data_IF_154145183619
#
_entry.id   IF_154145183619
#
_cell.length_a   1.000
_cell.length_b   1.000
_cell.length_c   1.000
_cell.angle_alpha   90.00
_cell.angle_beta   90.00
_cell.angle_gamma   90.00
#
_symmetry.space_group_name_H-M   'P 1'
#
loop_
_entity.id
_entity.type
_entity.pdbx_description
1 polymer ?
#
# COMPACT_ATOMS: atom_id res chain seq x y z
N UNK A 1 -24.22 28.27 -22.22
CA UNK A 1 -22.88 27.69 -22.25
C UNK A 1 -22.92 27.03 -20.46
N UNK A 2 -23.05 25.50 -20.20
CA UNK A 2 -22.59 25.29 -19.26
C UNK A 2 -21.86 25.16 -18.16
N UNK A 3 -21.70 26.15 -17.01
CA UNK A 3 -20.81 25.87 -15.89
C UNK A 3 -20.42 24.55 -15.67
N UNK A 4 -19.23 23.85 -16.21
CA UNK A 4 -18.83 22.87 -15.33
C UNK A 4 -18.09 23.12 -14.19
N UNK A 5 -18.73 23.25 -12.78
CA UNK A 5 -18.50 23.61 -11.62
C UNK A 5 -17.49 21.85 -11.51
N UNK A 6 -16.01 21.99 -11.13
CA UNK A 6 -14.93 20.72 -10.78
C UNK A 6 -15.13 20.92 -9.51
N UNK A 7 -15.47 19.30 -9.45
CA UNK A 7 -16.03 18.67 -7.90
C UNK A 7 -14.62 18.90 -7.65
N UNK A 8 -13.85 19.45 -7.48
CA UNK A 8 -12.65 19.16 -6.83
C UNK A 8 -12.84 19.57 -5.19
N UNK A 9 -13.16 18.90 -3.81
CA UNK A 9 -13.39 18.99 -3.06
C UNK A 9 -11.64 18.55 -2.17
N UNK A 10 -11.47 19.26 -2.18
CA UNK A 10 -10.26 20.14 -1.35
C UNK A 10 -9.87 19.05 -0.42
N UNK A 11 -9.52 17.71 -0.61
CA UNK A 11 -9.37 16.93 0.71
C UNK A 11 -8.07 17.86 1.27
N UNK A 12 -8.24 18.16 2.36
CA UNK A 12 -7.52 19.20 3.15
C UNK A 12 -6.40 18.04 3.85
N UNK A 13 -5.48 18.40 3.60
CA UNK A 13 -3.83 17.42 3.99
C UNK A 13 -4.36 17.21 5.39
N UNK A 14 -5.24 17.87 6.44
CA UNK A 14 -5.60 17.59 7.88
C UNK A 14 -5.82 15.39 7.65
N UNK A 15 -6.35 15.69 6.42
CA UNK A 15 -7.32 14.51 6.45
C UNK A 15 -6.53 12.89 6.10
N UNK A 16 -5.61 13.32 5.24
CA UNK A 16 -4.73 11.77 4.71
C UNK A 16 -3.71 11.27 5.95
N UNK A 17 -3.39 12.12 6.79
CA UNK A 17 -2.64 10.92 7.95
C UNK A 17 -3.46 10.49 8.57
N UNK A 18 -4.55 10.67 9.03
CA UNK A 18 -5.72 9.87 9.59
C UNK A 18 -6.20 8.97 8.33
N UNK A 19 -6.35 8.98 7.17
CA UNK A 19 -6.70 8.25 6.35
C UNK A 19 -5.69 7.10 6.12
N UNK A 20 -4.89 7.28 5.82
CA UNK A 20 -3.49 6.41 5.93
C UNK A 20 -3.59 4.96 7.36
N UNK A 21 -3.57 6.39 8.43
CA UNK A 21 -3.92 5.29 9.91
C UNK A 21 -4.68 4.26 9.71
N UNK A 22 -6.32 4.69 9.28
CA UNK A 22 -7.36 4.18 9.49
C UNK A 22 -6.98 2.79 8.21
N UNK A 23 -6.54 3.15 6.77
CA UNK A 23 -5.99 1.85 6.04
C UNK A 23 -5.12 1.07 6.23
N UNK A 24 -4.34 1.38 7.32
CA UNK A 24 -3.13 0.90 7.98
C UNK A 24 -3.69 0.01 9.29
N UNK A 25 -4.41 0.40 9.88
CA UNK A 25 -5.05 -0.24 11.23
C UNK A 25 -6.50 -1.24 10.31
N UNK A 26 -6.98 -1.14 9.47
CA UNK A 26 -7.74 -2.17 8.77
C UNK A 26 -6.82 -3.00 8.05
N UNK A 27 -5.52 -2.96 7.55
CA UNK A 27 -4.68 -3.75 7.15
C UNK A 27 -4.48 -4.84 8.21
N UNK A 28 -3.79 -4.12 9.32
CA UNK A 28 -3.39 -4.73 10.81
C UNK A 28 -4.47 -5.71 11.49
N UNK A 29 -5.65 -5.76 11.08
CA UNK A 29 -6.68 -6.60 11.49
C UNK A 29 -6.80 -7.60 10.10
N UNK A 30 -6.79 -6.97 8.98
CA UNK A 30 -6.99 -8.37 7.97
C UNK A 30 -5.83 -9.28 8.04
N UNK A 31 -4.70 -8.58 8.09
CA UNK A 31 -3.78 -9.34 8.12
C UNK A 31 -3.16 -10.84 9.75
N UNK A 32 -4.22 -10.16 10.86
CA UNK A 32 -4.02 -10.87 11.98
C UNK A 32 -5.06 -12.31 11.79
N UNK A 33 -6.58 -11.89 10.64
CA UNK A 33 -7.47 -12.69 10.20
C UNK A 33 -6.39 -13.67 9.50
N UNK A 34 -5.32 -13.05 8.26
CA UNK A 34 -5.44 -14.31 7.04
C UNK A 34 -4.04 -15.01 8.33
N UNK A 35 -3.00 -14.89 9.53
CA UNK A 35 -2.33 -15.08 9.89
C UNK A 35 -3.17 -16.49 10.77
N UNK A 36 -3.92 -16.10 11.40
CA UNK A 36 -4.52 -16.88 12.19
C UNK A 36 -5.27 -18.03 11.02
N UNK A 37 -5.69 -17.29 10.14
CA UNK A 37 -6.34 -18.52 8.85
C UNK A 37 -5.29 -19.77 8.35
N UNK A 38 -4.10 -18.91 8.23
CA UNK A 38 -3.07 -19.79 8.20
C UNK A 38 -2.05 -20.98 8.79
N UNK A 39 -2.45 -20.50 10.39
CA UNK A 39 -1.77 -21.15 11.04
C UNK A 39 -2.55 -22.20 12.22
N UNK A 40 -4.06 -21.84 12.26
CA UNK A 40 -4.93 -22.82 12.36
C UNK A 40 -5.16 -23.92 11.90
N UNK A 41 -5.40 -24.90 12.54
CA UNK A 41 -5.29 -26.45 11.50
C UNK A 41 -7.17 -26.98 11.52
N UNK A 42 -7.88 -25.70 10.47
CA UNK A 42 -9.16 -25.52 10.15
C UNK A 42 -9.36 -25.99 9.03
N UNK A 43 -9.98 -26.91 8.55
CA UNK A 43 -10.13 -27.35 7.25
C UNK A 43 -10.77 -26.28 6.40
N UNK A 44 -10.57 -26.15 5.04
CA UNK A 44 -9.36 -26.80 4.20
C UNK A 44 -7.80 -26.21 4.29
N UNK A 45 -7.66 -24.75 5.51
CA UNK A 45 -6.44 -24.46 6.22
C UNK A 45 -5.26 -24.83 6.19
N UNK A 46 -5.48 -26.28 6.77
CA UNK A 46 -3.97 -26.84 7.19
C UNK A 46 -3.57 -27.40 5.47
N UNK A 47 -3.68 -27.40 4.39
CA UNK A 47 -3.29 -27.17 3.18
C UNK A 47 -2.35 -26.41 2.90
N UNK A 48 -2.73 -24.90 3.74
CA UNK A 48 -1.61 -23.87 2.98
C UNK A 48 -0.68 -24.10 3.61
N UNK A 49 -0.26 -24.39 5.11
CA UNK A 49 1.23 -24.77 5.54
C UNK A 49 1.90 -26.18 4.79
N UNK A 50 1.02 -27.02 4.49
CA UNK A 50 1.42 -28.36 3.57
C UNK A 50 2.17 -27.79 2.17
N UNK A 51 1.45 -26.61 1.36
CA UNK A 51 2.14 -25.93 0.16
C UNK A 51 3.02 -24.68 0.62
N UNK A 52 3.65 -24.34 1.56
CA UNK A 52 4.24 -23.18 2.22
C UNK A 52 5.77 -24.33 1.99
N UNK A 53 5.47 -25.29 3.01
CA UNK A 53 6.72 -26.22 3.24
C UNK A 53 7.28 -26.90 1.82
N UNK A 54 5.76 -27.57 0.97
CA UNK A 54 5.99 -27.99 -0.04
C UNK A 54 7.14 -26.83 -0.89
N UNK A 55 7.46 -25.74 -0.64
CA UNK A 55 8.39 -25.08 -1.31
C UNK A 55 7.79 -24.43 -3.08
N UNK A 56 8.21 -24.09 -3.82
CA UNK A 56 8.39 -24.16 -5.02
C UNK A 56 7.25 -22.91 -5.27
N UNK A 57 5.88 -22.78 -5.77
CA UNK A 57 5.50 -22.09 -5.93
C UNK A 57 4.55 -22.08 -4.79
N UNK A 58 4.64 -22.70 -3.72
CA UNK A 58 3.92 -21.74 -2.10
C UNK A 58 4.98 -21.10 -1.57
N UNK A 59 6.20 -20.73 -1.74
CA UNK A 59 6.59 -19.62 -1.83
C UNK A 59 5.84 -18.23 -2.31
N UNK A 60 5.47 -18.37 -3.00
CA UNK A 60 4.57 -17.11 -3.73
C UNK A 60 3.35 -16.73 -2.61
N UNK A 61 3.02 -17.76 -1.84
CA UNK A 61 1.61 -17.31 -1.22
C UNK A 61 2.50 -16.59 -0.03
N UNK A 62 3.50 -17.17 1.13
CA UNK A 62 3.91 -16.38 2.00
C UNK A 62 4.70 -14.96 1.79
N UNK A 63 4.95 -14.91 0.48
CA UNK A 63 5.46 -13.74 -0.32
C UNK A 63 4.75 -12.51 -0.02
N UNK A 64 3.21 -13.15 -0.27
CA UNK A 64 2.08 -12.13 -0.97
C UNK A 64 1.78 -11.50 0.46
N UNK A 65 1.89 -12.93 1.51
CA UNK A 65 1.34 -12.56 2.70
C UNK A 65 2.44 -11.71 3.37
N UNK A 66 3.54 -11.94 3.13
CA UNK A 66 4.83 -11.29 3.73
C UNK A 66 4.54 -9.45 3.26
N UNK A 67 4.51 -9.52 1.93
CA UNK A 67 4.31 -8.04 1.45
C UNK A 67 2.99 -7.33 1.82
N UNK A 68 1.77 -8.02 2.03
CA UNK A 68 0.52 -7.84 2.45
C UNK A 68 0.61 -7.08 4.12
N UNK A 69 1.41 -7.49 4.93
CA UNK A 69 1.95 -7.40 6.43
C UNK A 69 2.73 -5.64 6.36
N UNK A 70 4.04 -5.98 5.82
CA UNK A 70 5.47 -5.04 5.39
C UNK A 70 4.74 -3.86 4.65
N UNK A 71 4.14 -3.64 3.91
CA UNK A 71 3.66 -3.26 2.74
C UNK A 71 2.64 -1.88 2.98
N UNK A 72 1.63 -3.13 3.41
CA UNK A 72 0.03 -2.73 3.76
C UNK A 72 0.58 -1.96 5.08
N UNK A 73 0.74 -2.49 6.35
CA UNK A 73 0.49 -2.66 7.94
C UNK A 73 1.84 -1.43 7.80
N UNK A 74 2.86 -1.94 7.78
CA UNK A 74 4.29 -0.80 8.35
C UNK A 74 4.15 0.03 7.27
N UNK A 75 3.54 0.13 5.85
CA UNK A 75 4.48 1.18 4.87
C UNK A 75 3.30 2.19 4.93
N UNK A 76 1.97 1.76 5.32
CA UNK A 76 1.03 3.17 4.99
C UNK A 76 1.19 3.80 6.84
N UNK A 77 1.49 2.60 7.93
CA UNK A 77 1.77 3.31 8.91
C UNK A 77 2.96 4.45 9.23
N UNK A 78 4.31 3.81 8.37
CA UNK A 78 5.50 4.44 8.41
C UNK A 78 4.98 6.54 7.20
N UNK A 79 4.33 5.83 6.37
CA UNK A 79 3.85 7.13 5.59
C UNK A 79 2.67 8.14 6.35
N UNK A 80 2.25 7.21 6.92
CA UNK A 80 0.65 8.21 7.93
C UNK A 80 2.02 8.80 9.18
N UNK A 81 3.15 8.40 9.54
CA UNK A 81 4.16 9.23 10.56
C UNK A 81 4.44 10.40 9.48
N UNK A 82 5.20 10.20 8.17
CA UNK A 82 5.49 11.12 7.54
C UNK A 82 4.98 12.27 7.35
N UNK A 83 3.39 11.89 6.94
CA UNK A 83 2.53 13.31 6.08
C UNK A 83 2.46 13.83 8.21
N UNK A 84 2.12 12.86 9.31
CA UNK A 84 1.70 14.13 10.36
C UNK A 84 2.83 15.04 10.71
N UNK A 85 4.22 14.86 10.57
CA UNK A 85 5.47 15.60 10.66
C UNK A 85 5.65 16.52 9.80
N UNK A 86 5.24 16.18 8.40
CA UNK A 86 5.13 17.56 7.70
C UNK A 86 3.94 18.22 7.90
N UNK A 87 2.91 18.08 8.04
CA UNK A 87 1.66 18.84 8.49
C UNK A 87 2.31 19.80 10.04
N UNK A 88 3.28 18.99 11.11
CA UNK A 88 3.55 19.57 12.08
C UNK A 88 4.27 20.83 11.72
N UNK A 89 5.59 20.48 10.94
CA UNK A 89 6.37 22.00 10.45
C UNK A 89 5.60 22.59 9.59
N UNK A 90 4.13 22.92 9.10
CA UNK A 90 3.73 23.63 8.36
C UNK A 90 3.86 23.70 6.79
N UNK A 91 4.09 22.33 6.42
CA UNK A 91 4.86 21.94 5.40
C UNK A 91 4.03 22.16 3.66
N UNK A 92 3.83 23.02 2.99
CA UNK A 92 2.73 22.80 2.12
C UNK A 92 3.05 21.13 1.35
N UNK A 93 2.69 20.38 0.90
CA UNK A 93 2.28 19.20 0.47
C UNK A 93 1.46 19.63 -0.90
N UNK A 94 1.62 18.96 -2.50
CA UNK A 94 0.88 18.99 -3.23
C UNK A 94 0.08 18.07 -2.92
N UNK A 95 -1.38 18.08 -2.71
CA UNK A 95 -2.49 17.16 -2.14
C UNK A 95 -2.84 15.95 -3.68
N UNK A 96 -2.67 16.95 -4.68
CA UNK A 96 -3.25 15.94 -5.81
C UNK A 96 -2.00 14.45 -6.13
N UNK A 97 -0.74 15.68 -5.99
CA UNK A 97 0.29 13.91 -6.43
C UNK A 97 0.12 13.18 -4.85
N UNK A 98 -0.03 13.48 -3.73
CA UNK A 98 0.14 12.54 -2.63
C UNK A 98 -1.35 11.62 -2.72
N UNK A 99 -2.21 11.92 -3.19
CA UNK A 99 -3.29 11.09 -3.41
C UNK A 99 -3.24 10.37 -4.45
N UNK A 100 -3.29 11.24 -5.54
CA UNK A 100 -2.82 9.83 -6.86
C UNK A 100 -1.68 8.76 -5.81
N UNK A 101 -0.42 8.84 -5.19
CA UNK A 101 0.30 7.67 -5.56
C UNK A 101 0.18 7.17 -4.46
N UNK A 102 -0.65 7.40 -3.47
CA UNK A 102 -1.57 6.74 -2.27
C UNK A 102 -2.54 5.81 -3.00
N UNK A 103 -3.40 6.04 -3.98
CA UNK A 103 -4.49 5.38 -4.34
C UNK A 103 -3.68 4.49 -5.63
N UNK A 104 -2.52 4.55 -6.43
CA UNK A 104 -1.53 3.28 -7.13
C UNK A 104 -1.44 2.76 -5.98
N UNK A 105 -0.54 3.27 -5.04
CA UNK A 105 0.12 2.50 -3.77
C UNK A 105 -0.32 1.27 -3.57
N UNK A 106 -1.48 1.73 -2.70
CA UNK A 106 -2.67 0.64 -2.28
C UNK A 106 -3.30 -0.01 -2.97
N UNK A 107 -3.93 0.22 -4.46
CA UNK A 107 -4.42 -0.55 -5.55
C UNK A 107 -3.56 -1.51 -6.07
N UNK A 108 -2.41 -1.28 -6.19
CA UNK A 108 -1.16 -2.32 -7.07
C UNK A 108 -1.02 -3.13 -5.82
N UNK A 109 -0.52 -2.56 -4.34
CA UNK A 109 -0.25 -3.52 -3.54
C UNK A 109 -1.05 -4.48 -2.88
N UNK A 110 -2.34 -4.16 -2.80
CA UNK A 110 -3.20 -4.88 -2.89
C UNK A 110 -3.95 -6.18 -3.73
N UNK A 111 -3.79 -5.78 -5.13
CA UNK A 111 -3.94 -6.38 -6.27
C UNK A 111 -2.75 -7.64 -6.07
N UNK A 112 -1.50 -6.99 -6.28
CA UNK A 112 -0.20 -7.76 -6.58
C UNK A 112 -0.58 -8.84 -5.29
N UNK A 113 -0.57 -8.44 -3.82
CA UNK A 113 -0.77 -9.68 -3.12
C UNK A 113 -2.03 -10.42 -2.32
N UNK A 114 -2.71 -10.53 -3.51
CA UNK A 114 -3.44 -10.72 -3.86
C UNK A 114 -3.50 -12.12 -5.01
N UNK A 115 -2.78 -11.32 -5.73
CA UNK A 115 -2.38 -12.00 -7.22
C UNK A 115 -1.34 -13.55 -7.06
N UNK A 116 -0.55 -12.88 -5.95
CA UNK A 116 0.94 -13.68 -5.77
C UNK A 116 0.18 -14.89 -4.49
N UNK A 117 -0.37 -14.44 -3.81
CA UNK A 117 -1.77 -15.56 -2.77
C UNK A 117 -2.39 -16.81 -3.68
N UNK A 118 -2.69 -16.17 -4.78
CA UNK A 118 -3.91 -16.64 -5.28
C UNK A 118 -2.91 -18.16 -6.43
N UNK A 119 -1.97 -17.35 -7.20
CA UNK A 119 -0.95 -17.80 -7.57
C UNK A 119 -0.19 -19.22 -6.90
N UNK A 120 0.29 -18.79 -5.71
CA UNK A 120 0.87 -19.43 -4.90
C UNK A 120 0.05 -20.70 -4.17
N UNK A 121 -1.28 -20.51 -4.03
CA UNK A 121 -2.09 -21.36 -3.36
C UNK A 121 -2.63 -22.56 -4.38
N UNK A 122 -2.73 -21.87 -5.67
CA UNK A 122 -3.17 -22.80 -6.75
C UNK A 122 -2.14 -23.56 -7.36
N UNK A 123 -0.90 -23.18 -7.55
CA UNK A 123 0.22 -23.52 -7.88
C UNK A 123 1.16 -24.40 -7.10
N UNK A 124 0.66 -24.10 -5.36
CA UNK A 124 1.26 -25.12 -4.30
C UNK A 124 0.41 -26.23 -4.37
N UNK A 125 -0.85 -26.06 -4.02
CA UNK A 125 -2.03 -26.99 -4.35
C UNK A 125 -1.46 -28.04 -5.73
N UNK A 126 -1.05 -27.80 -6.44
CA UNK A 126 -1.07 -28.88 -7.77
C UNK A 126 0.34 -29.83 -7.45
N UNK A 127 1.35 -29.02 -7.01
CA UNK A 127 2.90 -29.15 -7.18
C UNK A 127 2.70 -30.43 -5.65
N UNK A 128 2.01 -29.77 -4.82
CA UNK A 128 2.43 -30.37 -3.24
C UNK A 128 0.96 -31.71 -3.61
N UNK A 129 0.33 -31.19 -3.72
CA UNK A 129 -1.66 -32.48 -3.47
C UNK A 129 -1.25 -33.20 -4.62
N UNK A 130 -1.31 -32.60 -5.52
CA UNK A 130 -1.76 -33.39 -7.42
C UNK A 130 -0.57 -34.06 -7.61
N UNK A 131 0.50 -33.37 -7.09
CA UNK A 131 2.27 -34.06 -7.53
C UNK A 131 2.24 -34.05 -9.01
N UNK A 132 1.62 -32.88 -9.65
CA UNK A 132 1.85 -32.62 -10.98
C UNK A 132 2.65 -32.62 -11.39
N UNK A 133 2.93 -32.68 -13.18
CA UNK A 133 4.35 -32.44 -13.10
C UNK A 133 4.91 -30.72 -13.55
N UNK A 134 5.69 -30.34 -13.66
CA UNK A 134 6.16 -28.89 -13.61
C UNK A 134 5.63 -28.33 -15.23
N UNK A 135 5.43 -29.12 -16.16
CA UNK A 135 4.78 -28.34 -17.24
C UNK A 135 4.00 -27.83 -16.87
N UNK A 136 2.64 -28.79 -16.35
CA UNK A 136 1.23 -28.40 -16.23
C UNK A 136 1.30 -26.90 -15.25
N UNK A 137 2.20 -27.04 -14.17
CA UNK A 137 2.34 -26.01 -13.12
C UNK A 137 2.98 -24.82 -14.13
N UNK A 138 3.53 -25.00 -14.12
CA UNK A 138 4.31 -23.98 -15.40
C UNK A 138 3.04 -23.00 -16.17
N UNK A 139 2.67 -24.33 -17.35
CA UNK A 139 1.67 -23.42 -17.66
C UNK A 139 -0.07 -23.10 -16.91
N UNK A 140 0.10 -23.12 -15.82
CA UNK A 140 -0.92 -22.45 -14.98
C UNK A 140 -0.08 -21.13 -14.68
N UNK A 141 0.70 -21.27 -13.92
CA UNK A 141 0.93 -19.80 -13.36
C UNK A 141 2.20 -19.11 -14.23
N UNK A 142 1.96 -19.09 -15.76
CA UNK A 142 3.04 -18.29 -16.54
C UNK A 142 1.90 -17.32 -16.69
N UNK A 143 0.13 -17.67 -17.28
CA UNK A 143 -0.74 -16.44 -17.58
C UNK A 143 -0.55 -15.32 -16.45
N UNK A 144 -0.17 -16.12 -15.07
CA UNK A 144 -0.22 -14.99 -13.83
C UNK A 144 0.76 -13.85 -13.38
N UNK A 145 2.02 -14.55 -14.37
CA UNK A 145 2.98 -14.03 -14.13
C UNK A 145 3.52 -12.26 -14.32
N UNK A 146 2.71 -12.09 -15.84
CA UNK A 146 2.40 -10.64 -16.78
C UNK A 146 1.66 -9.66 -15.75
N UNK A 147 0.33 -10.11 -15.41
CA UNK A 147 -0.70 -9.41 -14.62
C UNK A 147 -0.06 -9.12 -13.03
N UNK A 148 0.78 -10.25 -12.58
CA UNK A 148 1.39 -9.62 -11.43
C UNK A 148 2.21 -8.68 -11.39
N UNK A 149 3.35 -8.70 -12.70
CA UNK A 149 4.36 -7.65 -13.16
C UNK A 149 3.98 -5.68 -13.18
N UNK A 150 2.70 -5.77 -13.76
CA UNK A 150 2.22 -4.44 -14.05
C UNK A 150 1.80 -4.17 -12.72
N UNK A 151 0.93 -5.10 -11.89
CA UNK A 151 0.81 -4.70 -10.68
C UNK A 151 1.92 -4.02 -9.46
N UNK A 152 2.89 -4.72 -9.64
CA UNK A 152 4.04 -4.34 -9.05
C UNK A 152 4.61 -2.79 -9.50
N UNK A 153 4.47 -3.05 -10.80
CA UNK A 153 5.34 -1.36 -11.61
C UNK A 153 4.50 0.02 -10.84
N UNK A 154 2.79 -0.63 -11.15
CA UNK A 154 2.05 0.32 -10.42
C UNK A 154 2.21 0.86 -8.76
N UNK A 155 2.47 -0.29 -8.17
CA UNK A 155 2.41 -0.25 -6.84
C UNK A 155 3.94 1.13 -6.62
N UNK A 156 5.25 0.66 -7.66
CA UNK A 156 6.04 1.03 -7.73
C UNK A 156 6.19 2.54 -7.99
N UNK A 157 5.37 2.84 -8.87
CA UNK A 157 5.20 4.35 -9.49
C UNK A 157 4.67 4.89 -8.43
N UNK A 158 3.40 4.19 -7.96
CA UNK A 158 2.56 5.47 -6.37
C UNK A 158 3.60 5.44 -5.26
N UNK A 159 4.56 4.55 -5.19
CA UNK A 159 5.78 4.67 -4.35
C UNK A 159 6.81 6.74 -5.02
N UNK A 160 7.05 6.14 -5.56
CA UNK A 160 7.83 7.48 -6.37
C UNK A 160 6.57 8.56 -6.36
N UNK A 161 5.65 8.76 -6.53
CA UNK A 161 4.88 9.82 -6.45
C UNK A 161 4.64 10.20 -4.95
N UNK A 162 4.62 9.15 -3.64
CA UNK A 162 4.70 9.91 -2.60
C UNK A 162 5.62 10.42 -2.19
N UNK A 163 6.98 9.92 -2.50
CA UNK A 163 8.11 10.32 -2.76
C UNK A 163 8.49 11.36 -2.63
N UNK A 164 7.90 11.58 -4.30
CA UNK A 164 8.47 12.98 -4.74
C UNK A 164 7.20 14.18 -3.78
N UNK A 165 6.30 13.70 -3.37
CA UNK A 165 5.16 14.48 -3.09
C UNK A 165 5.57 15.01 -1.81
N UNK A 166 6.08 14.50 -0.81
CA UNK A 166 7.06 14.33 0.06
C UNK A 166 8.23 15.75 0.27
N UNK A 167 9.06 15.02 -0.62
CA UNK A 167 10.17 15.97 -0.64
C UNK A 167 10.18 17.13 -1.24
N UNK A 168 9.08 17.23 -2.12
CA UNK A 168 9.09 18.75 -2.66
C UNK A 168 7.74 19.86 -1.81
N UNK A 169 7.64 19.21 -0.89
CA UNK A 169 6.76 19.51 0.59
C UNK A 169 7.43 21.18 0.87
N UNK A 170 6.89 22.30 0.88
CA UNK A 170 7.61 23.56 0.58
C UNK A 170 7.12 23.95 2.17
N UNK A 171 8.13 24.96 3.13
CA UNK A 171 7.79 25.58 4.27
C UNK A 171 7.02 26.64 3.55
N UNK A 172 5.52 26.67 4.62
CA UNK A 172 4.59 27.57 4.49
C UNK A 172 5.07 29.10 5.23
N UNK A 173 4.94 30.05 4.34
CA UNK A 173 5.60 31.30 4.61
C UNK A 173 4.51 31.79 5.72
N UNK A 174 3.56 31.17 6.39
CA UNK A 174 2.98 31.97 7.56
C UNK A 174 3.85 32.42 8.80
N UNK A 175 4.76 32.04 9.06
CA UNK A 175 5.84 32.41 9.94
C UNK A 175 6.81 33.33 9.75
N UNK A 176 6.77 33.93 9.03
CA UNK A 176 7.17 35.02 8.04
C UNK A 176 6.42 36.24 8.19
N UNK A 177 5.38 36.65 8.47
CA UNK A 177 4.00 37.42 8.28
C UNK A 177 4.31 37.83 9.93
N UNK A 178 4.01 36.79 11.00
CA UNK A 178 3.41 36.97 11.91
C UNK A 178 4.62 38.00 12.82
N UNK A 179 6.02 37.43 11.92
CA UNK A 179 7.57 38.21 12.69
C UNK A 179 7.43 39.47 12.08
N UNK A 180 7.10 39.81 10.63
CA UNK A 180 6.79 41.57 10.68
C UNK A 180 5.86 42.01 10.89
N UNK A 181 4.77 41.94 11.67
CA UNK A 181 3.22 42.16 11.93
C UNK A 181 3.81 42.69 13.54
N UNK A 182 4.98 41.98 14.30
CA UNK A 182 5.09 41.92 15.81
C UNK A 182 6.24 43.18 15.71
N UNK A 183 6.90 43.04 14.74
CA UNK A 183 8.25 44.25 14.57
C UNK A 183 7.43 45.71 14.01
N UNK A 184 6.90 45.93 13.32
CA UNK A 184 6.39 47.28 12.68
C UNK A 184 5.02 47.25 14.12
N UNK A 185 4.77 46.95 15.01
CA UNK A 185 3.76 47.46 16.25
C UNK A 185 4.96 47.71 17.32
N UNK A 186 6.25 47.86 17.73
CA UNK A 186 7.04 48.48 18.12
C UNK A 186 7.35 49.73 18.14
N UNK A 187 6.82 50.12 16.81
CA UNK A 187 7.79 51.59 16.12
C UNK A 187 6.54 52.64 15.96
N UNK A 188 5.39 52.34 16.95
CA UNK A 188 4.32 53.10 17.00
C UNK A 188 4.16 53.53 18.66
#
# INVERSE_FOLDING_TARGET
MNEQKPYLRKIHVKSLHILLRKIALANAVAASIWTLIIVLPIEPFPLLLRIIVGGGPGIWFIMGYLLFITVGFCGLAGLSYIYHSAEKEDNKINNQLAVLGLVLTCVGTIATTIMLQLAGAIGGYEYTIMRAPTEKIRLLLEPLVNPIRLLVIMASIGVILQSTAVLFAKKSDKATHESSNLNSNKHD
#
